data_IF_077031628071
#
_entry.id   IF_077031628071
#
_cell.length_a   1.000
_cell.length_b   1.000
_cell.length_c   1.000
_cell.angle_alpha   90.00
_cell.angle_beta   90.00
_cell.angle_gamma   90.00
#
_symmetry.space_group_name_H-M   'P 1'
#
loop_
_entity.id
_entity.type
_entity.pdbx_description
1 polymer ?
#
# COMPACT_ATOMS: atom_id res chain seq x y z
N UNK A 1 -12.61 9.82 9.35
CA UNK A 1 -11.55 10.65 9.65
C UNK A 1 -10.71 9.58 10.45
N UNK A 2 -9.21 9.07 9.55
CA UNK A 2 -8.13 8.36 10.40
C UNK A 2 -7.88 8.98 11.65
N UNK A 3 -7.56 8.30 12.05
CA UNK A 3 -6.82 8.27 13.96
C UNK A 3 -5.31 8.32 13.67
N UNK A 4 -4.22 8.96 13.81
CA UNK A 4 -3.26 9.46 14.04
C UNK A 4 -2.41 8.18 14.46
N UNK A 5 -2.99 7.86 15.68
CA UNK A 5 -2.05 6.87 16.83
C UNK A 5 -2.69 4.99 15.80
N UNK A 6 -3.73 4.83 15.05
CA UNK A 6 -3.39 3.64 14.36
C UNK A 6 -2.44 3.69 13.26
N UNK A 7 -2.31 4.83 12.38
CA UNK A 7 -0.92 4.67 11.54
C UNK A 7 0.17 4.81 12.38
N UNK A 8 0.23 5.46 13.36
CA UNK A 8 1.61 5.50 14.26
C UNK A 8 2.18 3.72 14.81
N UNK A 9 0.81 3.26 15.01
CA UNK A 9 0.97 1.80 15.40
C UNK A 9 1.29 1.11 14.26
N UNK A 10 1.04 0.90 13.17
CA UNK A 10 1.42 0.61 11.88
C UNK A 10 3.47 0.45 11.71
N UNK A 11 2.81 2.16 11.56
CA UNK A 11 4.56 2.30 11.23
C UNK A 11 5.38 2.38 12.04
N UNK A 12 5.27 2.18 13.41
CA UNK A 12 5.77 2.05 14.25
C UNK A 12 7.09 0.30 14.22
N UNK A 13 6.05 -0.42 13.43
CA UNK A 13 6.78 -1.95 13.23
C UNK A 13 7.24 -2.03 11.25
N UNK A 14 7.37 -0.66 10.88
CA UNK A 14 8.25 -0.70 9.41
C UNK A 14 9.46 -0.63 9.75
N UNK A 15 10.58 -1.43 10.66
CA UNK A 15 11.25 -1.43 11.08
C UNK A 15 12.13 -2.97 10.97
N UNK A 16 13.48 -2.92 10.40
CA UNK A 16 14.00 -4.97 10.43
C UNK A 16 13.85 -5.33 11.53
N UNK A 17 13.62 -4.63 12.84
CA UNK A 17 13.49 -5.39 13.86
C UNK A 17 11.95 -6.31 14.22
N UNK A 18 11.01 -5.20 13.42
CA UNK A 18 9.42 -5.35 13.74
C UNK A 18 8.80 -5.57 12.95
N UNK A 19 9.08 -5.74 11.78
CA UNK A 19 8.31 -6.12 10.09
C UNK A 19 7.95 -7.42 10.45
N UNK A 20 6.94 -7.16 9.74
CA UNK A 20 5.79 -8.67 8.90
C UNK A 20 5.70 -8.45 7.95
N UNK A 21 6.49 -7.68 7.01
CA UNK A 21 5.69 -7.57 5.21
C UNK A 21 5.95 -8.84 5.09
N UNK A 22 5.09 -9.47 4.22
CA UNK A 22 5.91 -10.91 3.61
C UNK A 22 6.34 -11.01 2.51
N UNK A 23 5.45 -10.13 1.48
CA UNK A 23 5.63 -10.11 -0.05
C UNK A 23 6.22 -8.72 -0.15
N UNK A 24 6.69 -8.28 -1.04
CA UNK A 24 7.20 -6.95 -2.32
C UNK A 24 6.80 -7.54 -3.66
N UNK A 25 5.77 -7.17 -4.31
CA UNK A 25 5.94 -6.78 -5.83
C UNK A 25 6.15 -5.85 -6.18
N UNK A 26 6.47 -5.52 -7.44
CA UNK A 26 6.78 -4.38 -8.36
C UNK A 26 6.58 -4.34 -9.74
N UNK A 27 6.74 -3.54 -10.60
CA UNK A 27 6.66 -3.07 -11.89
C UNK A 27 7.41 -1.73 -12.23
N UNK A 28 8.20 -1.71 -13.27
CA UNK A 28 9.06 -0.03 -13.80
C UNK A 28 8.00 0.13 -15.22
N UNK A 29 7.97 1.28 -15.04
CA UNK A 29 7.06 1.72 -16.18
C UNK A 29 7.90 3.30 -16.89
N UNK A 30 8.60 2.90 -18.16
CA UNK A 30 9.78 4.02 -18.72
C UNK A 30 8.79 5.49 -18.87
N UNK A 31 9.45 6.08 -19.55
CA UNK A 31 8.91 7.69 -19.96
C UNK A 31 7.74 7.94 -20.52
N UNK A 32 8.02 6.45 -21.88
CA UNK A 32 6.37 6.56 -22.80
C UNK A 32 5.23 5.97 -21.95
N UNK A 33 5.39 5.56 -20.65
CA UNK A 33 4.50 4.80 -19.85
C UNK A 33 3.97 3.09 -20.60
N UNK A 34 5.33 2.25 -20.78
CA UNK A 34 5.51 1.08 -21.21
C UNK A 34 6.02 0.11 -20.23
N UNK A 35 5.77 -0.37 -20.20
CA UNK A 35 6.32 -1.82 -19.03
C UNK A 35 7.94 -1.97 -19.09
N UNK A 36 8.35 -1.69 -18.07
CA UNK A 36 9.96 -1.79 -18.30
C UNK A 36 10.48 -2.95 -16.95
N UNK A 37 9.59 -4.23 -16.93
CA UNK A 37 9.79 -5.44 -16.36
C UNK A 37 9.34 -4.96 -14.53
N UNK A 38 8.80 -6.57 -14.16
CA UNK A 38 8.25 -7.21 -13.12
C UNK A 38 9.53 -7.58 -11.87
N UNK A 39 9.05 -7.61 -11.01
CA UNK A 39 9.74 -8.70 -9.96
C UNK A 39 8.36 -8.90 -8.80
N UNK A 40 8.57 -9.96 -8.17
CA UNK A 40 7.54 -10.89 -7.35
C UNK A 40 8.31 -11.93 -6.40
N UNK A 41 9.00 -10.47 -5.21
CA UNK A 41 9.83 -11.56 -4.16
C UNK A 41 9.32 -11.84 -2.77
N UNK A 42 9.38 -12.54 -2.23
CA UNK A 42 9.46 -12.98 -0.51
C UNK A 42 10.12 -12.10 0.14
N UNK A 43 9.42 -11.14 1.17
CA UNK A 43 10.33 -9.86 1.64
C UNK A 43 11.67 -10.54 2.33
N UNK A 44 11.95 -11.77 3.00
CA UNK A 44 12.51 -12.14 3.78
C UNK A 44 13.74 -12.80 2.87
N UNK A 45 13.79 -12.70 1.56
CA UNK A 45 14.59 -12.90 0.56
C UNK A 45 15.43 -11.50 0.36
N UNK A 46 15.23 -10.51 0.11
CA UNK A 46 16.02 -8.99 0.16
C UNK A 46 16.68 -9.15 1.01
N UNK A 47 17.58 -8.32 1.04
CA UNK A 47 19.14 -7.92 1.50
C UNK A 47 18.76 -7.49 3.19
N UNK A 48 19.22 -7.12 3.79
CA UNK A 48 18.84 -5.95 5.32
C UNK A 48 18.85 -4.61 4.69
N UNK A 49 19.86 -4.35 3.97
CA UNK A 49 19.96 -2.85 3.07
C UNK A 49 18.62 -3.00 2.27
N UNK A 50 18.41 -3.67 1.72
CA UNK A 50 17.22 -3.51 0.39
C UNK A 50 15.95 -3.14 1.33
N UNK A 51 16.07 -4.50 2.48
CA UNK A 51 14.79 -4.16 3.02
C UNK A 51 14.83 -2.79 3.85
N UNK A 52 15.46 -2.48 4.64
CA UNK A 52 15.82 -1.23 5.27
C UNK A 52 15.02 -0.05 3.84
N UNK A 53 15.71 0.37 2.76
CA UNK A 53 14.98 0.94 2.12
C UNK A 53 13.64 0.85 1.44
N UNK A 54 12.89 -0.44 1.30
CA UNK A 54 12.15 -0.67 0.91
C UNK A 54 10.81 -0.50 2.02
N UNK A 55 11.00 -0.09 3.39
CA UNK A 55 10.53 -0.25 4.40
C UNK A 55 10.08 1.26 4.61
N UNK A 56 11.01 1.73 4.11
CA UNK A 56 11.37 3.12 4.10
C UNK A 56 9.74 3.89 3.04
N UNK A 57 10.41 3.25 1.73
CA UNK A 57 9.14 3.59 0.89
C UNK A 57 7.36 3.09 1.38
N UNK A 58 7.56 2.29 1.35
CA UNK A 58 6.49 1.32 2.37
C UNK A 58 5.60 2.50 3.73
N UNK A 59 6.80 3.08 4.32
CA UNK A 59 6.22 3.80 5.67
C UNK A 59 6.11 5.32 5.28
N UNK A 60 6.87 5.86 4.09
CA UNK A 60 6.18 7.25 3.98
C UNK A 60 4.48 7.60 3.78
N UNK A 61 3.74 6.91 3.12
CA UNK A 61 2.13 6.47 2.77
C UNK A 61 1.47 7.15 4.03
N UNK A 62 1.58 5.66 5.19
CA UNK A 62 0.60 5.90 6.60
C UNK A 62 1.57 6.76 7.21
N UNK A 63 2.84 7.08 7.11
CA UNK A 63 3.37 8.37 8.38
C UNK A 63 3.28 9.69 7.51
N UNK A 64 2.24 9.62 6.45
CA UNK A 64 2.47 11.31 6.20
C UNK A 64 1.36 12.10 7.25
N UNK A 65 1.00 13.03 6.20
CA UNK A 65 -0.23 14.02 7.75
C UNK A 65 -1.12 13.43 7.57
N UNK A 66 -1.96 12.57 8.03
CA UNK A 66 -3.30 12.15 8.29
C UNK A 66 -4.49 12.98 8.18
N UNK A 67 -5.77 12.79 7.27
CA UNK A 67 -6.37 13.90 7.09
C UNK A 67 -6.06 15.01 6.58
N UNK A 68 -4.43 15.01 5.41
CA UNK A 68 -4.25 15.81 4.61
C UNK A 68 -3.70 15.16 3.44
N UNK A 69 -2.83 14.38 3.96
CA UNK A 69 -2.13 13.52 2.81
C UNK A 69 -2.69 12.48 2.50
N UNK A 70 -2.64 12.18 3.65
CA UNK A 70 -3.41 10.78 3.95
C UNK A 70 -4.84 10.96 3.98
N UNK A 71 -5.97 10.26 3.38
CA UNK A 71 -7.18 10.72 3.00
C UNK A 71 -8.11 9.05 3.26
N UNK A 72 -9.04 9.00 4.30
CA UNK A 72 -9.92 7.42 4.35
C UNK A 72 -11.21 7.61 3.07
N UNK A 73 -11.30 6.86 2.46
CA UNK A 73 -12.23 7.23 1.56
C UNK A 73 -13.20 5.92 1.68
N UNK A 74 -14.71 5.78 1.49
CA UNK A 74 -15.82 4.77 1.68
C UNK A 74 -15.61 4.21 0.47
N UNK A 75 -15.67 2.78 0.19
CA UNK A 75 -16.01 1.96 -1.55
C UNK A 75 -17.85 2.24 -1.14
N UNK A 76 -17.84 3.24 -2.52
CA UNK A 76 -19.51 3.17 -3.06
C UNK A 76 -20.54 1.70 -3.01
N UNK A 77 -21.41 1.51 -2.34
CA UNK A 77 -22.28 0.23 -2.54
C UNK A 77 -21.70 -0.49 -3.76
N UNK A 78 -22.62 0.42 -5.24
CA UNK A 78 -22.26 -0.36 -6.44
C UNK A 78 -21.02 -0.60 -7.12
N UNK A 79 -20.13 -0.56 -6.37
CA UNK A 79 -18.30 -0.48 -7.08
C UNK A 79 -18.28 -2.41 -6.50
N UNK A 80 -18.80 -2.69 -5.57
CA UNK A 80 -18.57 -4.25 -5.36
C UNK A 80 -19.11 -4.77 -6.56
N UNK A 81 -18.78 -5.18 -6.93
CA UNK A 81 -19.24 -5.97 -8.68
C UNK A 81 -18.31 -6.79 -9.08
N UNK A 82 -18.42 -7.82 -10.12
CA UNK A 82 -17.36 -8.94 -10.72
C UNK A 82 -16.70 -7.67 -11.38
N UNK A 83 -15.20 -7.91 -11.82
CA UNK A 83 -14.59 -6.88 -12.17
C UNK A 83 -13.60 -5.61 -12.15
N UNK A 84 -14.50 -4.95 -10.87
CA UNK A 84 -14.35 -3.70 -10.33
C UNK A 84 -12.82 -3.76 -9.70
N UNK A 85 -12.40 -2.63 -9.48
CA UNK A 85 -10.78 -2.12 -8.91
C UNK A 85 -11.19 -3.13 -7.42
N UNK A 86 -11.79 -2.76 -6.82
CA UNK A 86 -12.32 -3.81 -5.58
C UNK A 86 -12.19 -5.05 -5.23
N UNK A 87 -12.53 -5.45 -6.16
CA UNK A 87 -12.65 -7.41 -6.14
C UNK A 87 -10.88 -7.55 -6.32
N UNK A 88 -9.79 -6.41 -7.39
CA UNK A 88 -8.89 -6.99 -7.79
C UNK A 88 -7.84 -6.60 -6.44
N UNK A 89 -8.08 -6.04 -5.90
CA UNK A 89 -7.31 -5.68 -4.35
C UNK A 89 -7.62 -6.60 -3.97
N UNK A 90 -9.22 -6.85 -3.14
CA UNK A 90 -9.19 -7.86 -2.32
C UNK A 90 -8.93 -9.63 -2.74
N UNK A 91 -8.40 -9.85 -4.24
CA UNK A 91 -7.98 -11.03 -4.53
C UNK A 91 -6.31 -10.66 -4.55
N UNK A 92 -5.96 -9.59 -4.68
CA UNK A 92 -4.01 -9.12 -4.61
C UNK A 92 -3.81 -9.49 -3.09
N UNK A 93 -5.23 -8.91 -2.05
CA UNK A 93 -4.85 -9.04 -0.49
C UNK A 93 -4.64 -10.37 -0.15
N UNK A 94 -5.92 -11.16 -0.37
CA UNK A 94 -6.40 -12.94 0.54
C UNK A 94 -4.89 -13.57 -0.60
N UNK A 95 -4.69 -13.47 -1.42
CA UNK A 95 -3.44 -14.53 -2.36
C UNK A 95 -1.89 -13.85 -1.86
N UNK A 96 -2.18 -12.68 -0.85
CA UNK A 96 -0.66 -12.55 -0.35
C UNK A 96 0.27 -11.90 -1.35
N UNK A 97 -0.07 -11.42 -2.93
CA UNK A 97 0.50 -11.30 -3.53
C UNK A 97 1.18 -12.24 -4.46
N UNK A 98 0.51 -13.68 -4.28
CA UNK A 98 1.41 -14.27 -4.56
C UNK A 98 0.94 -14.93 -6.27
N UNK A 99 0.07 -13.96 -6.74
CA UNK A 99 -0.66 -14.52 -8.24
C UNK A 99 0.05 -13.31 -9.19
N UNK A 100 0.95 -13.60 -9.78
CA UNK A 100 1.80 -12.43 -10.58
C UNK A 100 0.16 -12.51 -11.91
N UNK A 101 -0.16 -12.52 -12.00
CA UNK A 101 -1.39 -12.44 -12.79
C UNK A 101 -2.48 -11.46 -12.64
N UNK A 102 -2.20 -11.77 -11.03
CA UNK A 102 -3.37 -10.11 -10.38
C UNK A 102 -2.41 -9.03 -10.26
N UNK A 103 -1.14 -9.40 -10.42
CA UNK A 103 -0.17 -8.32 -10.39
C UNK A 103 0.05 -7.67 -11.53
N UNK A 104 0.08 -8.34 -12.72
CA UNK A 104 0.63 -8.23 -14.36
C UNK A 104 -1.15 -7.52 -14.38
N UNK A 105 -2.51 -7.48 -14.05
CA UNK A 105 -3.36 -7.11 -14.75
C UNK A 105 -3.50 -5.68 -13.60
N UNK A 106 -2.99 -5.37 -12.68
CA UNK A 106 -3.08 -4.59 -11.87
C UNK A 106 -2.41 -3.50 -12.26
N UNK A 107 -1.05 -3.50 -12.37
CA UNK A 107 -0.04 -3.00 -13.03
C UNK A 107 -0.31 -2.48 -14.50
N UNK A 108 -1.13 -2.66 -15.23
CA UNK A 108 -1.73 -2.45 -16.44
C UNK A 108 -3.13 -1.34 -16.50
N UNK A 109 -3.52 -2.01 -15.22
CA UNK A 109 -4.57 -0.86 -15.04
C UNK A 109 -4.31 0.50 -14.58
N UNK A 110 -3.33 0.53 -14.10
CA UNK A 110 -2.19 2.08 -13.31
C UNK A 110 -1.93 2.19 -14.31
N UNK A 111 -1.19 1.96 -15.35
CA UNK A 111 -0.06 2.34 -15.98
C UNK A 111 -1.52 3.17 -17.56
N UNK A 112 -2.41 2.70 -17.54
CA UNK A 112 -3.63 2.82 -18.45
C UNK A 112 -4.16 4.19 -18.22
N UNK A 113 -3.61 4.73 -17.01
CA UNK A 113 -4.61 6.08 -16.27
C UNK A 113 -3.28 7.10 -15.66
N UNK A 114 -2.65 6.44 -15.23
CA UNK A 114 -1.50 6.98 -14.65
C UNK A 114 -0.23 7.79 -15.85
N UNK A 115 -0.16 8.95 -15.77
CA UNK A 115 0.45 9.69 -17.01
C UNK A 115 1.85 10.33 -16.18
N UNK A 116 3.19 9.96 -15.82
CA UNK A 116 4.43 10.58 -15.54
C UNK A 116 5.27 11.21 -16.48
N UNK A 117 6.01 12.24 -16.44
CA UNK A 117 7.13 12.81 -17.25
C UNK A 117 8.28 12.20 -17.36
N UNK A 118 8.26 11.29 -16.66
CA UNK A 118 9.55 10.45 -16.08
C UNK A 118 9.10 8.99 -15.78
N UNK A 119 10.31 7.82 -15.56
CA UNK A 119 10.20 6.63 -15.31
C UNK A 119 9.69 6.48 -13.68
N UNK A 120 9.04 5.57 -13.78
CA UNK A 120 8.18 5.28 -12.14
C UNK A 120 8.35 4.03 -12.31
N UNK A 121 8.07 3.17 -10.68
CA UNK A 121 8.07 2.15 -10.40
C UNK A 121 6.85 2.19 -9.45
N UNK A 122 5.70 1.21 -9.73
CA UNK A 122 5.09 0.88 -8.92
C UNK A 122 4.99 -0.48 -8.06
N UNK A 123 5.01 0.17 -6.64
CA UNK A 123 5.47 -1.00 -5.42
C UNK A 123 4.47 -1.52 -4.57
N UNK A 124 3.90 -2.58 -4.65
CA UNK A 124 3.15 -3.24 -3.79
C UNK A 124 3.73 -4.28 -2.60
N UNK A 125 3.40 -3.94 -1.20
CA UNK A 125 3.66 -4.25 -0.15
C UNK A 125 2.93 -4.95 0.28
N UNK A 126 2.86 -6.79 0.44
CA UNK A 126 2.29 -6.83 1.37
C UNK A 126 2.64 -7.41 2.95
N UNK A 127 1.83 -7.22 4.12
CA UNK A 127 1.65 -7.50 5.39
C UNK A 127 0.87 -7.99 6.12
N UNK A 128 1.10 -9.02 7.27
CA UNK A 128 0.34 -9.28 8.19
C UNK A 128 0.30 -9.02 9.54
N UNK A 129 -0.64 -8.23 9.71
CA UNK A 129 0.30 -8.12 11.60
C UNK A 129 -1.11 -8.57 12.38
N UNK A 130 -0.28 -9.51 13.31
CA UNK A 130 -1.01 -10.03 15.08
C UNK A 130 -1.17 -8.60 15.52
N UNK A 131 -2.58 -8.03 15.77
CA UNK A 131 -2.73 -7.61 16.46
C UNK A 131 -2.48 -7.89 17.85
N UNK A 132 -2.01 -7.34 18.83
CA UNK A 132 -2.01 -7.92 20.44
C UNK A 132 -3.28 -7.45 20.84
N UNK A 133 -3.75 -7.96 21.66
CA UNK A 133 -4.80 -7.48 23.02
C UNK A 133 -4.42 -6.35 23.77
N UNK A 134 -5.09 -5.31 24.20
CA UNK A 134 -4.82 -4.59 24.79
C UNK A 134 -5.82 -5.02 26.16
N UNK A 135 -4.68 -4.93 27.38
CA UNK A 135 -5.86 -4.99 29.01
C UNK A 135 -6.15 -3.85 29.07
N UNK A 136 -7.59 -3.55 29.99
CA UNK A 136 -7.50 -2.60 30.40
C UNK A 136 -6.36 -1.48 30.97
N UNK A 137 -5.73 -1.88 31.44
CA UNK A 137 -3.87 -1.34 32.29
C UNK A 137 -2.41 -1.51 31.20
N UNK A 138 -2.95 -1.28 29.84
CA UNK A 138 -1.89 -0.91 29.04
C UNK A 138 -0.71 -1.98 28.76
N UNK A 139 -1.01 -2.94 29.45
CA UNK A 139 0.18 -3.95 29.62
C UNK A 139 -0.56 -5.16 28.18
N UNK A 140 0.64 -5.16 27.37
CA UNK A 140 0.55 -5.93 26.14
C UNK A 140 0.09 -7.56 26.94
N UNK A 141 -0.70 -8.23 26.52
CA UNK A 141 -1.28 -9.73 26.49
C UNK A 141 -0.97 -10.30 25.93
N UNK A 142 -0.68 -11.66 25.82
CA UNK A 142 -0.07 -12.38 25.01
C UNK A 142 -0.63 -13.29 23.84
N UNK A 143 -2.22 -12.88 24.49
CA UNK A 143 -2.67 -13.64 22.83
C UNK A 143 -3.11 -11.97 22.07
N UNK A 144 -3.48 -12.88 20.77
CA UNK A 144 -3.09 -11.94 19.89
C UNK A 144 -4.80 -11.91 19.46
N UNK A 145 -5.83 -10.38 19.01
CA UNK A 145 -7.44 -10.08 18.98
C UNK A 145 -7.66 -10.21 17.77
N UNK A 146 -6.87 -10.00 16.57
CA UNK A 146 -7.29 -10.10 15.11
C UNK A 146 -5.77 -9.91 14.59
N UNK A 147 -5.97 -10.76 13.17
CA UNK A 147 -4.83 -10.87 12.15
C UNK A 147 -5.10 -9.87 11.17
N UNK A 148 -4.35 -9.06 11.11
CA UNK A 148 -4.61 -7.49 9.81
C UNK A 148 -4.03 -7.87 9.00
N UNK A 149 -4.27 -8.50 7.86
CA UNK A 149 -3.66 -8.64 6.66
C UNK A 149 -3.97 -7.39 5.51
N UNK A 150 -2.80 -6.92 5.35
CA UNK A 150 -3.06 -5.76 4.42
C UNK A 150 -2.06 -5.42 3.36
N UNK A 151 -2.27 -4.09 2.61
CA UNK A 151 -1.14 -3.69 1.54
C UNK A 151 -1.29 -2.42 1.24
N UNK A 152 0.25 -1.73 0.62
CA UNK A 152 -0.07 -0.51 0.86
C UNK A 152 1.18 -0.79 -0.57
N UNK A 153 0.42 0.42 -1.52
CA UNK A 153 0.83 0.36 -2.61
C UNK A 153 1.28 1.44 -3.07
N UNK A 154 2.57 2.12 -3.28
CA UNK A 154 3.56 3.31 -3.77
C UNK A 154 3.62 3.86 -5.11
N UNK A 155 3.54 5.02 -5.63
CA UNK A 155 4.03 5.32 -7.08
C UNK A 155 4.97 5.96 -6.96
N UNK A 156 5.98 5.52 -7.19
CA UNK A 156 7.94 6.63 -7.02
C UNK A 156 8.16 6.69 -8.45
N UNK A 157 8.49 7.88 -8.70
CA UNK A 157 9.40 8.08 -9.85
C UNK A 157 10.66 7.47 -9.56
N UNK A 158 11.72 7.67 -10.76
CA UNK A 158 12.75 6.44 -10.59
C UNK A 158 13.87 7.53 -10.53
N UNK A 159 14.82 7.49 -9.91
CA UNK A 159 16.11 8.10 -9.94
C UNK A 159 17.47 7.36 -10.20
N UNK A 160 17.92 7.41 -11.25
CA UNK A 160 19.03 6.86 -11.82
C UNK A 160 18.65 5.67 -12.19
N UNK A 161 19.70 4.36 -11.99
CA UNK A 161 18.76 2.97 -12.93
C UNK A 161 18.22 2.11 -11.84
N UNK A 162 17.30 2.14 -11.67
CA UNK A 162 15.84 1.72 -11.19
C UNK A 162 15.93 1.83 -9.65
N UNK A 163 16.53 2.97 -9.26
CA UNK A 163 16.04 3.36 -7.53
C UNK A 163 14.99 3.98 -7.41
N UNK A 164 14.06 3.29 -6.67
CA UNK A 164 12.60 4.47 -6.88
C UNK A 164 12.99 5.70 -5.77
N UNK A 165 12.50 7.06 -5.90
CA UNK A 165 12.27 7.75 -4.98
C UNK A 165 11.11 8.21 -4.06
N UNK A 166 10.74 8.82 -3.22
CA UNK A 166 9.87 8.94 -2.54
C UNK A 166 8.39 8.81 -3.39
N UNK A 167 7.61 8.23 -2.94
CA UNK A 167 6.35 7.92 -3.46
C UNK A 167 5.70 9.54 -3.29
N UNK A 168 4.50 9.62 -5.09
CA UNK A 168 3.85 10.82 -5.24
C UNK A 168 2.91 10.31 -5.02
N UNK A 169 1.85 9.34 -5.34
CA UNK A 169 0.89 8.92 -4.56
C UNK A 169 0.57 7.31 -4.34
N UNK A 170 -0.24 7.07 -3.59
CA UNK A 170 -0.60 5.31 -3.33
C UNK A 170 -1.44 5.32 -2.17
N UNK A 171 -1.80 4.31 -1.74
CA UNK A 171 -2.75 3.72 -1.15
C UNK A 171 -2.35 2.86 0.09
N UNK A 172 -2.87 2.89 1.46
CA UNK A 172 -3.56 1.73 2.08
C UNK A 172 -4.76 0.77 1.97
N UNK A 173 -4.54 -0.57 2.02
CA UNK A 173 -5.61 -1.41 1.66
C UNK A 173 -5.89 -2.33 2.19
N UNK A 174 -6.75 -2.79 2.89
CA UNK A 174 -7.84 -2.05 3.30
C UNK A 174 -7.77 -1.41 4.58
N UNK A 175 -8.32 -0.79 4.73
CA UNK A 175 -7.74 0.99 5.48
C UNK A 175 -7.65 -0.04 7.18
N UNK A 176 -7.34 0.64 8.20
CA UNK A 176 -6.73 0.23 9.39
C UNK A 176 -7.16 1.16 10.56
N UNK A 177 -8.43 0.89 11.04
CA UNK A 177 -9.37 1.97 12.11
C UNK A 177 -9.89 1.33 13.39
N UNK A 178 -9.57 2.18 14.01
CA UNK A 178 -10.07 1.42 15.87
C UNK A 178 -9.01 -0.15 16.10
N UNK A 179 -8.00 -0.36 15.51
CA UNK A 179 -7.37 -1.79 15.60
C UNK A 179 -7.75 -2.61 15.25
N UNK A 180 -8.69 -2.60 13.79
CA UNK A 180 -9.09 -3.30 13.24
C UNK A 180 -9.01 -2.96 11.84
N UNK A 181 -9.41 -4.14 10.53
CA UNK A 181 -8.71 -4.22 9.41
C UNK A 181 -10.27 -3.62 9.00
N UNK A 182 -10.98 -2.20 7.99
CA UNK A 182 -11.76 -1.97 7.69
C UNK A 182 -11.85 -1.80 6.13
N UNK A 183 -12.60 -3.24 5.23
CA UNK A 183 -12.52 -3.45 4.43
C UNK A 183 -13.02 -2.98 3.31
N UNK A 184 -14.39 -1.80 4.11
CA UNK A 184 -15.71 -0.84 3.36
C UNK A 184 -14.12 0.33 2.94
N UNK A 185 -12.95 0.59 3.56
CA UNK A 185 -12.28 1.63 3.26
C UNK A 185 -11.10 1.80 2.68
N UNK A 186 -10.51 2.67 2.06
CA UNK A 186 -9.42 2.96 1.97
C UNK A 186 -8.63 3.85 2.19
N UNK A 187 -7.25 4.13 2.75
CA UNK A 187 -6.53 5.43 3.03
C UNK A 187 -5.58 5.50 2.03
N UNK A 188 -6.03 6.86 1.08
CA UNK A 188 -5.20 7.34 -0.29
C UNK A 188 -4.11 8.39 0.07
N UNK A 189 -3.13 7.94 -0.31
CA UNK A 189 -1.68 9.08 -0.31
C UNK A 189 -1.65 10.01 -1.18
N UNK A 190 -1.59 10.97 -1.00
CA UNK A 190 -0.95 12.54 -2.01
C UNK A 190 0.11 13.17 -1.36
N UNK A 191 1.08 12.97 -1.92
CA UNK A 191 2.55 13.79 -1.59
C UNK A 191 2.01 15.49 -1.86
N UNK A 192 1.57 15.99 -2.60
CA UNK A 192 0.81 17.13 -3.07
C UNK A 192 -0.61 17.23 -2.63
N UNK A 193 -1.09 17.27 -1.25
CA UNK A 193 -2.34 18.05 -1.61
C UNK A 193 -3.07 19.32 -1.99
N UNK A 194 -2.37 20.00 -2.75
CA UNK A 194 -2.98 20.96 -3.86
C UNK A 194 -2.83 20.73 -5.01
N UNK A 195 -2.11 19.33 -5.75
CA UNK A 195 -1.90 19.10 -7.03
C UNK A 195 -2.39 17.41 -6.78
N UNK A 196 -3.65 16.54 -6.08
CA UNK A 196 -4.16 15.37 -6.14
C UNK A 196 -4.13 14.56 -7.51
N UNK A 197 -3.38 13.69 -7.40
CA UNK A 197 -3.84 12.24 -8.14
C UNK A 197 -5.07 12.05 -8.64
N UNK A 198 -5.75 12.55 -9.04
CA UNK A 198 -7.10 12.54 -9.38
C UNK A 198 -7.39 10.95 -9.83
N UNK A 199 -6.69 10.71 -10.69
CA UNK A 199 -6.78 9.79 -12.11
C UNK A 199 -6.68 8.53 -11.17
N UNK A 200 -5.48 8.77 -9.97
CA UNK A 200 -5.90 7.59 -8.65
C UNK A 200 -7.19 7.30 -7.88
N UNK A 201 -7.55 8.22 -7.29
CA UNK A 201 -8.86 8.12 -7.00
C UNK A 201 -10.15 7.35 -7.89
N UNK A 202 -9.97 7.94 -9.10
CA UNK A 202 -10.66 7.60 -10.20
C UNK A 202 -10.68 5.89 -10.57
N UNK A 203 -9.47 5.47 -10.65
CA UNK A 203 -8.88 3.99 -10.80
C UNK A 203 -9.67 3.29 -9.98
N UNK A 204 -9.30 3.98 -8.80
CA UNK A 204 -10.43 3.20 -7.22
C UNK A 204 -11.44 3.22 -6.98
N UNK A 205 -12.47 4.15 -8.01
CA UNK A 205 -13.40 4.17 -7.97
C UNK A 205 -14.11 4.30 -6.94
N UNK A 206 -13.43 5.33 -5.83
CA UNK A 206 -14.23 6.30 -4.93
C UNK A 206 -14.48 7.47 -4.92
N UNK A 207 -14.34 7.72 -6.52
CA UNK A 207 -15.16 9.73 -6.60
C UNK A 207 -15.14 9.34 -7.74
#
# INVERSE_FOLDING_TARGET
MINREDMLELTRRMTLSRTSFTRIAGCYVDRDGDFDGSFNINFLKLSASERTKKLKLAKEIPFAATNVNLKKYEYPQGVRKPGSMWQLLMAMNECGLKNDALMDTFYDVIMEHYRAEREYAILVFHDRYDIPAKGSDKERQWESEEVFEYMICAVCPLSGEYEPDKPVCGFLFPAFTDRSGDLNHIDVFQADAGKPHNEILKLLEII
#
